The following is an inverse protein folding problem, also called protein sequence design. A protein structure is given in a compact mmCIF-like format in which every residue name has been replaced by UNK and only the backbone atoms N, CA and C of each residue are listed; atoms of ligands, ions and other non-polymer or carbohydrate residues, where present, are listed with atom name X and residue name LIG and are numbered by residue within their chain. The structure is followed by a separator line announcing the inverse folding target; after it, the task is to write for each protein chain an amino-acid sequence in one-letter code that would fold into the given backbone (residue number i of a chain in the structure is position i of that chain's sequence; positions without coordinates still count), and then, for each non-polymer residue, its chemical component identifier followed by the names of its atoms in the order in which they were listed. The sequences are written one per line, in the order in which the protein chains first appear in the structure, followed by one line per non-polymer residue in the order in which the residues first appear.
data_IF_824526052453
#
_entry.id   IF_824526052453
#
_cell.length_a   1.000
_cell.length_b   1.000
_cell.length_c   1.000
_cell.angle_alpha   90.00
_cell.angle_beta   90.00
_cell.angle_gamma   90.00
#
_symmetry.space_group_name_H-M   'P 1'
#
loop_
_entity.id
_entity.type
_entity.pdbx_description
1 polymer ?
#
# COMPACT_ATOMS: atom_id res chain seq x y z
N UNK A 1 -8.98 -16.53 -10.49
CA UNK A 1 -7.92 -15.82 -9.76
C UNK A 1 -8.88 -14.63 -9.13
N UNK A 2 -8.27 -14.63 -7.74
CA UNK A 2 -8.28 -13.65 -6.54
C UNK A 2 -6.91 -12.55 -7.25
N UNK A 3 -7.51 -11.54 -7.08
CA UNK A 3 -6.87 -10.00 -7.17
C UNK A 3 -7.03 -9.55 -6.16
N UNK A 4 -5.64 -8.99 -5.28
CA UNK A 4 -5.69 -7.99 -4.12
C UNK A 4 -4.77 -7.13 -4.35
N UNK A 5 -5.34 -5.23 -4.29
CA UNK A 5 -4.61 -4.33 -5.01
C UNK A 5 -4.14 -3.72 -3.01
N UNK A 6 -2.89 -3.58 -3.45
CA UNK A 6 -1.86 -3.20 -2.41
C UNK A 6 -2.23 -2.12 -1.42
N UNK A 7 -2.91 -1.27 -1.98
CA UNK A 7 -2.89 0.36 -2.13
C UNK A 7 -4.30 0.61 -3.31
N UNK A 8 -5.14 1.60 -2.57
CA UNK A 8 -5.92 2.39 -3.18
C UNK A 8 -6.49 3.84 -1.92
N UNK A 9 -6.31 4.85 -2.55
CA UNK A 9 -6.82 6.30 -1.98
C UNK A 9 -7.91 7.08 -2.58
N UNK A 10 -8.53 6.28 -2.42
CA UNK A 10 -10.02 7.26 -3.08
C UNK A 10 -11.34 7.64 -2.11
N UNK A 11 -12.05 8.50 -1.92
CA UNK A 11 -13.54 8.36 -1.81
C UNK A 11 -14.49 7.28 -2.30
N UNK A 12 -14.99 6.35 -1.70
CA UNK A 12 -15.50 5.24 -1.69
C UNK A 12 -17.00 5.22 -1.59
N UNK A 13 -18.00 4.84 -2.59
CA UNK A 13 -19.38 4.83 -2.23
C UNK A 13 -19.65 3.32 -2.70
N UNK A 14 -21.30 2.95 -2.17
CA UNK A 14 -21.63 1.53 -2.90
C UNK A 14 -21.30 1.53 -4.73
N UNK A 15 -21.33 2.41 -5.37
CA UNK A 15 -20.91 2.72 -6.95
C UNK A 15 -19.54 2.03 -7.36
N UNK A 16 -18.83 2.43 -6.28
CA UNK A 16 -17.27 1.81 -6.55
C UNK A 16 -16.68 0.43 -6.08
N UNK A 17 -17.75 -0.18 -4.92
CA UNK A 17 -17.36 -1.37 -4.21
C UNK A 17 -18.18 -2.14 -4.87
N UNK A 18 -19.04 -1.82 -5.57
CA UNK A 18 -19.87 -2.62 -6.63
C UNK A 18 -19.35 -3.00 -8.04
N UNK A 19 -18.47 -1.99 -8.34
CA UNK A 19 -17.45 -2.17 -9.90
C UNK A 19 -15.98 -2.94 -9.13
N UNK A 20 -15.44 -2.90 -8.25
CA UNK A 20 -14.61 -3.56 -8.22
C UNK A 20 -15.36 -4.83 -7.71
N UNK A 21 -15.90 -5.18 -7.31
CA UNK A 21 -16.46 -6.38 -6.81
C UNK A 21 -16.56 -7.18 -8.64
N UNK A 22 -17.62 -6.19 -9.51
CA UNK A 22 -17.77 -7.01 -10.62
C UNK A 22 -16.99 -7.22 -11.91
N UNK A 23 -15.87 -6.46 -11.26
CA UNK A 23 -14.46 -6.11 -11.80
C UNK A 23 -13.24 -7.66 -11.30
N UNK A 24 -13.47 -7.97 -10.31
CA UNK A 24 -13.52 -9.13 -9.61
C UNK A 24 -12.28 -9.06 -8.79
N UNK A 25 -11.76 -7.77 -8.15
CA UNK A 25 -11.03 -7.37 -7.35
C UNK A 25 -11.49 -7.90 -5.91
N UNK A 26 -10.79 -9.01 -5.54
CA UNK A 26 -11.00 -9.90 -4.21
C UNK A 26 -10.98 -8.83 -2.68
N UNK A 27 -9.95 -8.35 -3.02
CA UNK A 27 -9.43 -7.42 -1.65
C UNK A 27 -9.19 -5.98 -2.31
N UNK A 28 -8.81 -5.65 -1.42
CA UNK A 28 -8.25 -3.63 -1.51
C UNK A 28 -7.85 -3.11 -0.08
N UNK A 29 -6.12 -2.92 -0.19
CA UNK A 29 -5.64 -2.06 1.56
C UNK A 29 -6.60 -0.23 0.70
N UNK A 30 -7.19 0.02 1.60
CA UNK A 30 -7.26 1.21 1.83
C UNK A 30 -7.02 2.60 2.45
N UNK A 31 -6.61 3.52 1.97
CA UNK A 31 -5.99 4.62 2.86
C UNK A 31 -7.06 5.08 3.71
N UNK A 32 -7.11 4.97 4.62
CA UNK A 32 -7.92 5.78 5.90
C UNK A 32 -7.68 6.96 6.31
N UNK A 33 -6.11 6.96 6.40
CA UNK A 33 -5.55 8.50 6.95
C UNK A 33 -4.35 9.13 5.63
N UNK A 34 -3.88 10.49 5.97
CA UNK A 34 -2.52 10.41 5.16
C UNK A 34 -2.17 11.66 6.21
N UNK A 35 -2.71 12.95 6.50
CA UNK A 35 -2.35 13.74 7.91
C UNK A 35 -2.95 13.97 8.71
N UNK A 36 -4.62 13.15 8.70
CA UNK A 36 -5.31 13.25 10.16
C UNK A 36 -4.70 12.77 11.22
N UNK A 37 -4.96 13.58 12.28
CA UNK A 37 -4.72 13.15 13.47
C UNK A 37 -5.50 12.35 14.04
N UNK A 38 -5.57 11.65 15.24
CA UNK A 38 -6.57 11.03 15.89
C UNK A 38 -7.35 10.85 16.09
N UNK A 39 -7.99 12.16 15.91
CA UNK A 39 -9.79 12.36 16.13
C UNK A 39 -10.16 12.63 14.70
N UNK A 40 -9.62 12.83 13.77
CA UNK A 40 -9.65 13.03 12.47
C UNK A 40 -10.19 11.22 11.31
N UNK A 41 -8.83 10.75 12.24
CA UNK A 41 -8.52 9.69 11.56
C UNK A 41 -9.88 8.25 12.43
N UNK A 42 -10.04 8.70 13.62
CA UNK A 42 -11.45 8.10 14.38
C UNK A 42 -12.34 8.05 13.18
N UNK A 43 -13.11 9.50 12.99
CA UNK A 43 -14.18 10.01 12.06
C UNK A 43 -14.32 9.48 10.60
N UNK A 44 -12.59 9.30 10.35
CA UNK A 44 -12.90 8.62 8.94
C UNK A 44 -12.87 6.98 9.22
N UNK A 45 -12.68 6.41 10.20
CA UNK A 45 -12.74 4.76 10.55
C UNK A 45 -14.36 4.54 10.60
N UNK A 46 -15.11 5.86 11.59
CA UNK A 46 -16.56 5.52 11.42
C UNK A 46 -17.13 5.94 10.26
N UNK A 47 -17.04 6.42 9.22
CA UNK A 47 -17.23 6.44 7.75
C UNK A 47 -17.36 5.20 7.11
N UNK A 48 -16.16 4.93 7.52
CA UNK A 48 -15.93 3.41 6.80
C UNK A 48 -16.50 2.28 7.63
N UNK A 49 -16.75 2.22 8.17
CA UNK A 49 -17.69 1.17 9.31
C UNK A 49 -18.57 1.43 8.70
N UNK A 50 -19.32 2.34 8.76
CA UNK A 50 -21.27 2.90 8.23
C UNK A 50 -20.76 2.39 7.05
N UNK A 51 -19.74 2.43 6.03
CA UNK A 51 -19.93 2.48 4.51
C UNK A 51 -20.23 0.49 4.44
N UNK A 52 -19.14 0.01 4.69
CA UNK A 52 -19.05 -1.25 4.83
C UNK A 52 -20.25 -1.88 5.33
N UNK A 53 -20.83 -1.67 6.72
CA UNK A 53 -21.93 -2.49 7.30
C UNK A 53 -23.04 -1.88 5.97
N UNK A 54 -23.58 -0.53 5.81
CA UNK A 54 -24.21 -0.17 4.39
C UNK A 54 -24.54 -1.16 3.75
N UNK A 55 -23.35 -1.74 3.30
CA UNK A 55 -23.20 -2.44 1.63
C UNK A 55 -22.38 -3.90 1.87
N UNK A 56 -23.16 -4.82 3.01
CA UNK A 56 -22.52 -5.59 3.68
C UNK A 56 -22.80 -6.82 2.23
N UNK A 57 -23.51 -6.64 1.20
CA UNK A 57 -23.89 -7.56 0.18
C UNK A 57 -22.77 -7.65 -0.77
N UNK A 58 -22.18 -6.81 -0.82
CA UNK A 58 -20.93 -6.08 -2.05
C UNK A 58 -19.54 -6.57 -0.93
N UNK A 59 -19.36 -5.97 0.19
CA UNK A 59 -17.98 -5.60 0.73
C UNK A 59 -17.88 -6.37 2.38
N UNK A 60 -16.77 -6.62 2.57
CA UNK A 60 -16.46 -7.07 4.17
C UNK A 60 -14.95 -6.35 4.70
N UNK A 61 -15.22 -6.01 5.93
CA UNK A 61 -14.14 -5.30 6.41
C UNK A 61 -12.90 -6.83 6.83
N UNK A 62 -11.73 -6.83 6.23
CA UNK A 62 -10.62 -7.70 6.61
C UNK A 62 -9.40 -7.55 8.20
N UNK A 63 -9.84 -8.04 8.93
CA UNK A 63 -9.30 -7.83 10.42
C UNK A 63 -8.29 -9.31 10.45
N UNK A 64 -8.01 -10.59 9.52
CA UNK A 64 -7.00 -11.49 9.20
C UNK A 64 -6.81 -11.91 8.60
N UNK A 65 -5.90 -12.62 8.10
CA UNK A 65 -5.58 -13.18 6.43
C UNK A 65 -7.05 -14.03 6.20
N UNK A 66 -7.21 -15.00 6.94
CA UNK A 66 -8.61 -15.64 6.41
C UNK A 66 -9.87 -14.86 6.07
N UNK A 67 -9.86 -13.68 6.22
CA UNK A 67 -10.96 -13.30 5.78
C UNK A 67 -10.93 -12.57 4.16
N UNK A 68 -9.75 -12.23 3.76
CA UNK A 68 -9.34 -12.09 2.03
C UNK A 68 -9.93 -13.36 0.95
N UNK A 69 -9.47 -14.44 1.56
CA UNK A 69 -10.19 -15.85 1.12
C UNK A 69 -11.94 -15.97 1.55
N UNK A 70 -11.93 -15.40 2.44
CA UNK A 70 -13.60 -15.17 2.36
C UNK A 70 -14.79 -14.85 2.23
N UNK A 71 -13.70 -13.32 1.80
CA UNK A 71 -14.37 -12.48 0.62
C UNK A 71 -14.26 -12.59 -1.15
N UNK A 72 -13.26 -13.38 -1.05
CA UNK A 72 -13.20 -13.84 -2.51
C UNK A 72 -14.25 -15.40 -2.49
N UNK A 73 -14.34 -15.91 -1.97
CA UNK A 73 -14.94 -17.00 -2.34
C UNK A 73 -16.77 -16.90 -1.70
N UNK A 74 -16.87 -15.22 -1.35
CA UNK A 74 -18.35 -15.00 -1.16
C UNK A 74 -18.69 -13.95 -2.08
N UNK A 75 -17.33 -13.77 -3.04
CA UNK A 75 -18.06 -12.75 -3.71
C UNK A 75 -18.10 -11.45 -3.29
N UNK A 76 -17.45 -11.05 -2.42
CA UNK A 76 -17.38 -9.49 -1.68
C UNK A 76 -15.92 -9.25 -2.17
N UNK A 77 -15.94 -7.48 -1.88
CA UNK A 77 -14.62 -7.35 -1.68
C UNK A 77 -14.62 -7.28 -0.58
N UNK A 78 -12.69 -7.50 0.22
CA UNK A 78 -12.31 -7.83 1.25
C UNK A 78 -11.58 -5.94 1.38
N UNK A 79 -12.40 -5.41 2.45
CA UNK A 79 -11.55 -4.03 2.80
C UNK A 79 -10.71 -4.12 3.65
N UNK A 80 -9.21 -4.28 3.37
CA UNK A 80 -8.17 -3.80 4.35
C UNK A 80 -8.17 -2.32 5.32
N UNK A 81 -8.20 -2.05 6.37
CA UNK A 81 -8.32 -0.35 6.81
C UNK A 81 -6.49 -0.15 7.03
N UNK A 82 -5.89 0.88 5.82
CA UNK A 82 -4.52 0.90 5.91
C UNK A 82 -4.88 2.62 5.81
N UNK A 83 -3.47 3.11 6.73
CA UNK A 83 -3.00 4.48 6.20
C UNK A 83 -1.62 4.81 6.00
N UNK A 84 -1.57 5.74 5.01
CA UNK A 84 -0.40 6.27 4.58
C UNK A 84 0.48 7.37 5.40
N UNK A 85 0.24 7.54 6.41
CA UNK A 85 1.55 7.91 7.83
C UNK A 85 1.17 7.66 9.14
N UNK A 86 1.76 7.65 9.56
CA UNK A 86 1.63 7.37 11.47
C UNK A 86 1.18 8.43 11.93
N UNK A 87 0.60 9.70 11.65
CA UNK A 87 0.01 10.62 12.32
C UNK A 87 -1.09 10.24 12.75
N UNK A 88 -1.45 9.72 13.01
CA UNK A 88 -3.45 9.07 13.51
C UNK A 88 -2.52 8.31 15.16
N UNK A 89 -1.59 7.93 15.13
CA UNK A 89 -0.42 7.88 16.69
C UNK A 89 -0.57 8.69 17.64
N UNK A 90 -0.43 10.39 17.14
CA UNK A 90 -0.01 11.15 17.85
C UNK A 90 0.97 11.35 18.71
N UNK A 91 2.56 10.68 18.44
CA UNK A 91 3.55 10.68 19.46
C UNK A 91 2.97 10.16 20.83
N UNK A 92 2.13 9.04 20.56
CA UNK A 92 1.86 7.81 21.75
C UNK A 92 1.71 6.40 21.35
N UNK A 93 2.58 5.64 21.76
CA UNK A 93 3.22 4.25 21.62
C UNK A 93 1.26 3.57 21.61
N UNK A 94 1.18 3.70 22.73
CA UNK A 94 -0.71 2.61 23.28
C UNK A 94 -1.35 3.09 21.98
N UNK A 95 -1.19 3.70 21.33
CA UNK A 95 -2.67 4.20 19.89
C UNK A 95 -2.07 3.17 19.22
N UNK A 96 -1.11 2.82 19.17
CA UNK A 96 -0.85 1.58 17.91
C UNK A 96 -2.01 0.36 17.98
N UNK A 97 -2.12 -0.02 19.12
CA UNK A 97 -2.83 -1.06 19.66
C UNK A 97 -4.80 -0.85 19.74
N UNK A 98 -4.70 0.80 19.95
CA UNK A 98 -5.95 1.25 19.80
C UNK A 98 -6.46 1.24 18.17
N UNK A 99 -5.56 1.50 17.19
CA UNK A 99 -5.69 1.01 16.55
C UNK A 99 -6.04 0.21 15.46
N UNK A 100 -5.14 -1.13 15.90
CA UNK A 100 -5.65 -2.15 15.80
C UNK A 100 -6.96 -2.66 16.09
N UNK A 101 -6.91 -2.40 17.70
CA UNK A 101 -8.53 -2.91 17.59
C UNK A 101 -9.87 -2.10 17.07
N UNK A 102 -9.40 -1.12 16.49
CA UNK A 102 -10.40 -0.40 15.23
C UNK A 102 -10.38 -0.76 13.86
N UNK A 103 -9.91 -1.87 13.76
CA UNK A 103 -9.76 -2.49 12.63
C UNK A 103 -8.64 -2.05 11.81
N UNK A 104 -7.45 -1.23 12.00
CA UNK A 104 -6.34 -0.74 10.96
C UNK A 104 -5.55 -2.01 11.08
N UNK A 105 -4.61 -1.99 9.78
CA UNK A 105 -3.93 -3.11 9.60
C UNK A 105 -2.70 -3.20 8.79
N UNK A 106 -2.77 -2.51 8.08
CA UNK A 106 -1.63 -1.74 7.53
C UNK A 106 -1.09 -0.17 7.78
N UNK A 107 0.10 0.31 8.25
CA UNK A 107 0.40 1.41 8.33
C UNK A 107 1.77 1.94 8.16
N UNK A 108 1.78 2.87 7.13
CA UNK A 108 2.59 3.59 6.42
C UNK A 108 3.83 4.50 7.61
N UNK A 109 4.82 4.29 7.72
CA UNK A 109 5.63 5.05 8.76
C UNK A 109 5.90 6.53 8.56
N UNK A 110 5.80 7.03 7.50
CA UNK A 110 6.15 8.56 7.11
C UNK A 110 5.46 8.71 5.76
N UNK A 111 4.72 9.96 5.34
CA UNK A 111 4.29 10.35 4.14
C UNK A 111 5.12 11.42 3.05
N UNK A 112 6.03 11.38 2.36
CA UNK A 112 6.32 12.70 1.66
C UNK A 112 7.08 13.78 2.62
N UNK A 113 6.83 13.89 4.18
CA UNK A 113 7.26 14.43 4.67
C UNK A 113 7.82 13.51 6.54
N UNK A 114 9.14 14.56 6.97
CA UNK A 114 9.62 13.32 8.14
C UNK A 114 8.33 13.67 9.34
N UNK A 115 8.44 12.91 10.07
CA UNK A 115 7.62 12.90 11.37
C UNK A 115 8.42 12.56 12.13
N UNK A 116 7.86 12.27 13.68
CA UNK A 116 8.59 11.38 14.56
C UNK A 116 8.99 10.09 14.91
N UNK A 117 8.67 9.50 13.60
CA UNK A 117 8.95 8.18 13.56
C UNK A 117 10.46 8.35 12.55
N UNK A 118 10.52 8.76 11.55
CA UNK A 118 11.79 8.46 10.84
C UNK A 118 11.54 9.65 9.41
N UNK A 119 12.16 9.41 8.39
CA UNK A 119 12.25 10.51 7.62
C UNK A 119 11.65 9.80 6.23
N UNK A 120 10.98 10.58 5.44
CA UNK A 120 10.50 10.23 4.29
C UNK A 120 10.96 10.54 3.06
N UNK A 121 10.97 9.65 1.65
CA UNK A 121 11.49 9.78 0.35
C UNK A 121 12.34 11.12 -0.20
N UNK A 122 11.39 11.94 0.44
CA UNK A 122 11.63 13.88 -0.54
C UNK A 122 12.72 14.47 0.36
N UNK A 123 12.89 13.46 1.81
CA UNK A 123 13.99 14.21 2.62
C UNK A 123 15.39 14.62 1.83
N UNK A 124 16.07 15.59 2.03
CA UNK A 124 17.31 16.03 2.07
C UNK A 124 18.16 14.81 2.64
N UNK A 125 17.90 14.93 4.03
CA UNK A 125 18.65 13.95 5.04
C UNK A 125 17.73 12.94 5.39
N UNK A 126 18.03 11.65 5.26
CA UNK A 126 17.41 10.62 5.88
C UNK A 126 18.15 10.10 6.63
N UNK A 127 17.79 10.36 8.21
CA UNK A 127 18.46 10.08 9.74
C UNK A 127 18.12 9.10 10.05
N UNK A 128 17.77 7.99 9.04
CA UNK A 128 16.74 6.28 9.62
C UNK A 128 15.89 6.41 10.95
N UNK A 129 15.57 5.86 11.67
CA UNK A 129 14.17 5.60 12.71
C UNK A 129 14.93 5.82 13.88
N UNK A 130 13.62 6.66 13.96
CA UNK A 130 13.60 7.48 15.66
C UNK A 130 13.59 6.46 16.95
N UNK A 131 14.36 6.69 18.05
CA UNK A 131 14.07 6.00 18.77
C UNK A 131 12.59 5.50 19.13
N UNK A 132 11.74 6.58 19.36
CA UNK A 132 10.07 6.54 19.03
C UNK A 132 9.62 5.50 17.85
N UNK A 133 10.20 5.78 16.74
CA UNK A 133 10.07 4.84 15.73
C UNK A 133 10.36 3.64 15.88
N UNK A 134 11.11 3.24 16.45
CA UNK A 134 12.01 1.97 17.07
C UNK A 134 10.71 0.55 17.70
N UNK A 135 10.18 2.27 18.89
CA UNK A 135 9.46 1.75 19.86
C UNK A 135 7.81 1.57 18.96
N UNK A 136 7.65 2.42 18.10
CA UNK A 136 6.54 1.61 17.28
C UNK A 136 6.53 0.60 16.25
N UNK A 137 7.68 0.53 15.63
CA UNK A 137 7.90 -1.02 14.43
C UNK A 137 7.45 -1.81 15.49
N UNK A 138 8.13 -2.15 16.72
CA UNK A 138 7.93 -3.03 18.00
C UNK A 138 6.37 -2.97 18.27
N UNK A 139 5.96 -2.23 18.58
CA UNK A 139 4.82 -2.61 19.34
C UNK A 139 3.48 -2.58 17.99
N UNK A 140 3.94 -1.97 16.86
CA UNK A 140 3.17 -2.74 15.56
C UNK A 140 3.36 -4.87 15.38
N UNK A 141 4.24 -4.62 15.59
CA UNK A 141 4.90 -6.09 15.27
C UNK A 141 4.25 -7.28 16.22
N UNK A 142 4.22 -6.36 18.09
CA UNK A 142 3.51 -6.85 18.79
C UNK A 142 2.08 -7.81 18.78
N UNK A 143 1.47 -6.29 17.99
CA UNK A 143 -0.30 -6.30 17.78
C UNK A 143 -0.67 -6.91 16.40
N UNK A 144 0.07 -7.32 15.41
CA UNK A 144 -0.22 -8.03 14.76
C UNK A 144 -1.19 -6.70 13.17
N UNK A 145 -0.08 -5.73 13.63
CA UNK A 145 -0.09 -4.53 12.40
C UNK A 145 1.13 -4.56 11.63
N UNK A 146 1.08 -4.47 9.88
CA UNK A 146 2.14 -4.48 9.16
C UNK A 146 2.71 -3.04 9.05
N UNK A 147 3.66 -3.13 8.74
CA UNK A 147 4.65 -2.12 8.28
C UNK A 147 4.83 -1.49 7.12
N UNK A 148 4.61 -0.48 6.48
CA UNK A 148 4.54 -0.47 5.35
C UNK A 148 5.58 0.66 4.60
N UNK A 149 6.77 0.74 4.07
CA UNK A 149 7.66 1.84 3.80
C UNK A 149 7.59 2.38 2.43
N UNK A 150 6.25 2.43 1.53
CA UNK A 150 5.77 3.25 0.54
C UNK A 150 6.89 4.39 0.17
N UNK A 151 6.54 5.07 1.08
CA UNK A 151 6.97 6.42 0.94
C UNK A 151 7.91 6.93 2.32
N UNK A 152 8.54 6.04 2.72
CA UNK A 152 9.58 5.95 3.63
C UNK A 152 10.88 6.31 3.03
N UNK A 153 12.02 6.85 3.65
CA UNK A 153 13.31 7.36 2.62
C UNK A 153 14.26 6.37 3.16
N UNK A 154 15.13 5.56 2.02
CA UNK A 154 15.97 4.60 2.16
C UNK A 154 16.62 4.23 3.30
N UNK A 155 17.12 5.06 4.22
CA UNK A 155 17.90 4.57 6.03
C UNK A 155 16.87 4.65 6.43
N UNK A 156 15.51 5.48 6.58
CA UNK A 156 14.65 4.69 7.76
C UNK A 156 13.74 3.09 7.19
N UNK A 157 13.91 3.00 5.84
CA UNK A 157 13.51 1.85 5.55
C UNK A 157 14.26 1.01 6.05
N UNK A 158 15.76 0.71 5.46
CA UNK A 158 16.87 -0.24 6.23
C UNK A 158 16.86 -0.09 7.58
N UNK A 159 16.74 0.64 7.79
CA UNK A 159 16.45 0.47 10.35
C UNK A 159 14.98 -0.08 10.47
N UNK A 160 14.30 0.22 9.39
CA UNK A 160 13.02 -0.35 9.89
C UNK A 160 13.06 -1.91 9.52
N UNK A 161 13.43 -2.71 8.12
CA UNK A 161 13.78 -4.11 7.92
C UNK A 161 14.50 -4.44 9.49
N UNK A 162 15.57 -3.63 9.59
CA UNK A 162 16.85 -4.57 10.42
C UNK A 162 15.94 -4.35 11.81
N UNK A 163 15.18 -3.97 12.42
CA UNK A 163 14.68 -3.52 13.38
C UNK A 163 13.42 -4.57 13.58
N UNK A 164 12.60 -4.52 12.79
CA UNK A 164 11.42 -5.34 12.89
C UNK A 164 11.22 -7.14 12.44
N UNK A 165 10.83 -7.68 13.61
CA UNK A 165 10.48 -9.22 13.43
C UNK A 165 9.65 -9.97 13.00
N UNK A 166 9.06 -9.11 11.86
CA UNK A 166 8.57 -9.33 10.85
C UNK A 166 8.64 -9.31 10.04
N UNK A 167 8.61 -9.85 8.47
CA UNK A 167 8.45 -9.02 7.31
C UNK A 167 7.10 -8.05 6.93
N UNK A 168 8.31 -6.93 6.34
CA UNK A 168 7.83 -6.02 6.53
C UNK A 168 7.05 -5.72 4.90
N UNK A 169 5.93 -4.43 4.56
CA UNK A 169 5.71 -4.20 3.22
C UNK A 169 5.77 -2.92 2.35
N UNK A 170 6.19 -3.03 1.47
CA UNK A 170 6.27 -1.59 0.37
C UNK A 170 4.84 -2.09 -0.37
N UNK A 171 4.02 -1.13 -0.06
CA UNK A 171 2.50 -1.58 -0.72
C UNK A 171 2.38 -0.71 -1.82
N UNK A 172 3.20 0.04 -1.93
CA UNK A 172 2.91 0.67 -3.40
C UNK A 172 4.35 1.85 -3.84
N UNK A 173 5.05 1.22 -4.37
CA UNK A 173 6.45 1.43 -4.96
C UNK A 173 6.86 0.91 -6.52
N UNK A 174 8.14 1.17 -7.02
CA UNK A 174 8.82 0.65 -7.93
C UNK A 174 10.71 0.30 -7.19
N UNK A 175 10.97 -0.14 -8.18
CA UNK A 175 12.47 -0.22 -8.26
C UNK A 175 12.98 0.94 -8.88
N UNK A 176 14.27 1.90 -8.08
CA UNK A 176 15.14 2.68 -8.37
C UNK A 176 15.52 2.17 -9.55
N UNK A 177 16.35 1.64 -10.24
CA UNK A 177 16.94 0.58 -11.01
C UNK A 177 16.24 0.84 -12.41
N UNK A 178 15.12 0.29 -11.87
CA UNK A 178 14.22 0.34 -13.19
C UNK A 178 13.59 1.82 -13.64
N UNK A 179 13.48 2.54 -12.79
CA UNK A 179 12.63 3.92 -12.98
C UNK A 179 13.18 4.95 -12.46
N UNK A 180 14.73 6.10 -12.59
CA UNK A 180 15.05 6.30 -11.51
C UNK A 180 14.18 7.77 -10.64
N UNK A 181 13.60 7.39 -9.76
CA UNK A 181 12.77 8.14 -9.42
C UNK A 181 12.63 8.44 -7.66
N UNK A 182 12.96 9.59 -6.89
CA UNK A 182 13.00 9.54 -5.35
C UNK A 182 11.98 8.69 -4.44
N UNK A 183 11.09 8.62 -5.20
CA UNK A 183 10.21 7.84 -4.22
C UNK A 183 10.17 6.15 -4.44
N UNK A 184 10.49 5.92 -5.49
CA UNK A 184 11.25 4.60 -5.80
C UNK A 184 12.06 4.02 -4.75
N UNK A 185 12.53 2.87 -4.60
CA UNK A 185 13.26 2.09 -3.39
C UNK A 185 14.56 1.39 -3.75
N UNK A 186 15.53 1.83 -3.23
CA UNK A 186 17.22 1.87 -4.13
C UNK A 186 17.13 0.42 -3.63
N UNK A 187 18.24 -0.35 -4.67
CA UNK A 187 18.59 -1.80 -4.21
C UNK A 187 18.90 -2.47 -3.34
N UNK A 188 19.56 -1.90 -2.05
CA UNK A 188 19.97 -1.98 -0.54
C UNK A 188 18.24 -2.34 0.26
N UNK A 189 17.40 -1.75 -0.10
CA UNK A 189 16.31 -1.60 0.78
C UNK A 189 15.62 -2.70 0.28
N UNK A 190 15.50 -3.03 -1.22
CA UNK A 190 14.86 -4.14 -2.12
C UNK A 190 15.43 -5.56 -1.32
N UNK A 191 16.98 -5.82 -1.24
CA UNK A 191 17.75 -6.97 -0.85
C UNK A 191 17.39 -6.91 0.45
N UNK A 192 17.18 -6.16 1.29
CA UNK A 192 16.68 -6.23 2.78
C UNK A 192 15.29 -6.69 2.68
N UNK A 193 14.67 -6.35 1.80
CA UNK A 193 13.22 -6.29 1.91
C UNK A 193 12.79 -8.47 1.66
N UNK A 194 13.27 -8.78 0.62
CA UNK A 194 13.48 -10.05 -0.03
C UNK A 194 14.49 -10.55 0.85
N UNK A 195 15.44 -10.24 1.61
CA UNK A 195 15.91 -11.42 2.90
C UNK A 195 14.93 -11.32 3.97
N UNK A 196 14.13 -10.59 4.28
CA UNK A 196 13.03 -10.85 5.65
C UNK A 196 11.73 -11.60 5.11
N UNK A 197 11.60 -11.79 3.93
CA UNK A 197 10.31 -12.37 3.39
C UNK A 197 9.38 -11.33 2.83
N UNK A 198 9.70 -10.12 3.11
CA UNK A 198 8.60 -8.62 2.84
C UNK A 198 7.78 -8.89 1.35
N UNK A 199 7.45 -7.81 1.12
CA UNK A 199 6.42 -8.12 -0.39
C UNK A 199 6.38 -6.54 -0.93
N UNK A 200 6.91 -6.43 -2.01
CA UNK A 200 6.82 -4.85 -3.18
C UNK A 200 5.32 -5.12 -3.92
N UNK A 201 4.21 -4.04 -3.86
CA UNK A 201 3.27 -3.77 -4.49
C UNK A 201 4.04 -2.38 -5.68
N UNK A 202 4.18 -3.66 -6.49
CA UNK A 202 4.60 -3.07 -8.06
C UNK A 202 3.51 -1.19 -8.40
N UNK A 203 3.89 -0.45 -8.72
CA UNK A 203 2.73 0.42 -8.52
C UNK A 203 2.73 0.95 -9.78
N UNK A 204 1.93 1.11 -10.55
CA UNK A 204 1.33 1.95 -11.51
C UNK A 204 1.17 3.18 -11.81
N UNK A 205 0.98 3.54 -11.05
CA UNK A 205 0.93 5.67 -10.79
C UNK A 205 2.45 6.13 -11.97
N UNK A 206 1.69 6.50 -12.49
CA UNK A 206 2.84 7.56 -13.51
C UNK A 206 4.00 8.06 -13.44
N UNK A 207 3.66 9.13 -12.47
CA UNK A 207 4.74 9.57 -11.85
C UNK A 207 6.01 8.48 -11.33
N UNK A 208 5.75 7.81 -11.06
CA UNK A 208 6.66 6.35 -10.25
C UNK A 208 7.29 5.31 -10.84
N UNK A 209 6.35 5.37 -11.73
CA UNK A 209 6.14 4.11 -13.03
C UNK A 209 6.71 4.66 -14.48
N UNK A 210 6.93 5.83 -14.70
CA UNK A 210 7.59 6.65 -16.10
C UNK A 210 6.89 5.85 -17.35
N UNK A 211 7.68 5.66 -18.08
CA UNK A 211 7.32 5.34 -19.38
C UNK A 211 6.21 4.00 -19.30
N UNK A 212 6.47 2.90 -18.27
CA UNK A 212 5.78 1.91 -18.25
C UNK A 212 4.26 1.90 -18.27
N UNK A 213 3.60 3.34 -17.58
CA UNK A 213 2.37 3.52 -17.07
C UNK A 213 1.29 3.69 -17.82
N UNK A 214 2.32 3.94 -19.40
CA UNK A 214 1.02 4.27 -20.86
C UNK A 214 -0.19 3.01 -20.93
N UNK A 215 -0.05 2.08 -20.87
CA UNK A 215 -0.63 1.06 -21.08
C UNK A 215 -0.43 0.04 -20.21
N UNK A 216 -1.60 -1.06 -20.57
CA UNK A 216 -1.56 -2.35 -19.37
C UNK A 216 -0.37 -3.00 -19.72
N UNK A 217 0.54 -3.25 -21.29
CA UNK A 217 1.53 -3.77 -21.80
C UNK A 217 2.74 -3.22 -21.32
N UNK A 218 2.88 -1.76 -21.01
CA UNK A 218 4.02 -1.31 -19.83
C UNK A 218 3.75 -2.05 -18.99
N UNK A 219 2.73 -1.81 -18.31
CA UNK A 219 2.68 -2.33 -16.92
C UNK A 219 2.81 -3.53 -16.48
N UNK A 220 2.66 -4.60 -17.57
CA UNK A 220 3.02 -5.77 -17.50
C UNK A 220 4.71 -6.23 -17.60
N UNK A 221 4.98 -5.30 -18.35
CA UNK A 221 6.49 -5.28 -18.60
C UNK A 221 7.28 -4.80 -17.36
N UNK A 222 6.62 -3.65 -16.17
CA UNK A 222 7.10 -3.46 -15.31
C UNK A 222 7.03 -4.68 -13.95
N UNK A 223 5.65 -5.26 -14.00
CA UNK A 223 5.88 -6.34 -13.49
C UNK A 223 6.64 -7.26 -13.50
N UNK A 224 6.95 -7.92 -15.06
CA UNK A 224 7.68 -8.86 -14.98
C UNK A 224 9.37 -8.76 -14.81
N UNK A 225 9.88 -7.31 -14.54
CA UNK A 225 11.28 -6.88 -14.28
C UNK A 225 11.28 -6.56 -12.89
N UNK A 226 9.86 -6.48 -12.44
CA UNK A 226 10.41 -6.48 -10.92
C UNK A 226 10.51 -8.06 -10.36
N UNK A 227 9.66 -9.00 -11.07
CA UNK A 227 9.62 -10.82 -10.73
C UNK A 227 11.24 -11.39 -10.91
N UNK A 228 11.72 -10.40 -12.01
CA UNK A 228 13.03 -10.95 -12.59
C UNK A 228 14.26 -10.13 -11.33
N UNK A 229 14.34 -8.98 -10.77
CA UNK A 229 14.75 -8.64 -9.72
C UNK A 229 14.84 -9.52 -8.55
N UNK A 230 13.55 -9.58 -7.81
CA UNK A 230 12.91 -9.56 -7.02
C UNK A 230 12.90 -10.63 -6.47
N UNK A 231 12.27 -11.71 -7.39
CA UNK A 231 11.48 -13.09 -7.44
C UNK A 231 9.95 -13.30 -7.01
N UNK A 232 9.01 -14.15 -7.54
CA UNK A 232 7.78 -13.62 -7.80
C UNK A 232 7.18 -13.76 -6.52
N UNK A 233 7.98 -14.49 -5.35
CA UNK A 233 7.37 -14.15 -4.12
C UNK A 233 7.36 -13.20 -3.37
N UNK A 234 8.32 -12.23 -3.55
CA UNK A 234 7.95 -11.11 -3.36
C UNK A 234 7.58 -9.87 -3.98
N UNK A 235 7.14 -10.23 -5.20
CA UNK A 235 6.52 -8.77 -6.12
C UNK A 235 4.92 -9.48 -6.00
N UNK A 236 4.20 -7.96 -5.93
CA UNK A 236 2.82 -7.78 -6.05
C UNK A 236 2.21 -6.80 -6.51
N UNK A 237 1.04 -6.56 -6.80
CA UNK A 237 0.33 -4.98 -7.32
C UNK A 237 -0.16 -4.25 -5.92
N UNK A 238 0.34 -3.02 -6.53
CA UNK A 238 -0.06 -2.08 -5.44
C UNK A 238 -0.63 -0.96 -6.68
N UNK A 239 -1.95 -0.45 -6.75
CA UNK A 239 -2.07 0.28 -8.24
C UNK A 239 -1.69 1.82 -7.71
N UNK A 240 -2.12 2.20 -6.70
CA UNK A 240 -2.20 3.82 -6.11
C UNK A 240 -3.48 4.40 -7.01
N UNK A 241 -4.19 3.71 -7.20
CA UNK A 241 -5.70 4.20 -8.00
C UNK A 241 -6.26 4.94 -6.85
N UNK A 242 -6.73 6.15 -7.25
CA UNK A 242 -7.86 7.38 -6.47
C UNK A 242 -9.25 7.25 -6.92
N UNK A 243 -9.59 5.78 -6.87
CA UNK A 243 -11.01 6.17 -7.35
C UNK A 243 -12.21 7.65 -6.73
N UNK A 244 -12.97 8.22 -7.16
CA UNK A 244 -13.31 9.15 -6.97
C UNK A 244 -12.96 9.76 -6.15
N UNK A 245 -12.11 10.18 -5.77
CA UNK A 245 -11.31 11.03 -5.64
C UNK A 245 -10.90 12.63 -6.22
N UNK A 246 -11.74 13.69 -5.94
CA UNK A 246 -12.15 15.01 -6.60
C UNK A 246 -10.12 15.73 -6.53
N UNK A 247 -10.03 16.39 -7.48
CA UNK A 247 -8.77 17.19 -7.61
C UNK A 247 -8.41 18.33 -6.24
N UNK A 248 -9.39 18.19 -5.79
CA UNK A 248 -8.54 19.16 -4.04
C UNK A 248 -8.40 17.59 -2.87
N UNK A 249 -8.59 16.64 -3.11
CA UNK A 249 -8.21 15.39 -2.17
C UNK A 249 -6.72 15.14 -2.85
N UNK A 250 -6.52 15.39 -4.02
CA UNK A 250 -5.47 15.37 -5.05
C UNK A 250 -4.33 16.39 -4.35
N UNK A 251 -4.79 17.43 -4.50
CA UNK A 251 -3.91 18.09 -3.78
C UNK A 251 -3.06 18.39 -2.21
N UNK A 252 -4.27 18.16 -1.87
CA UNK A 252 -4.59 18.14 -0.43
C UNK A 252 -3.21 16.53 0.36
N UNK A 253 -3.32 15.54 -0.49
CA UNK A 253 -2.63 14.28 -0.36
C UNK A 253 -0.65 15.09 -0.91
N UNK A 254 -0.95 15.93 -1.65
CA UNK A 254 0.30 16.58 -2.26
C UNK A 254 0.93 17.46 -1.10
N UNK A 255 0.29 18.43 -0.90
CA UNK A 255 0.62 19.52 -0.24
C UNK A 255 0.77 19.55 1.23
N UNK A 256 -0.25 18.28 1.92
CA UNK A 256 -0.39 18.24 3.57
C UNK A 256 -1.09 19.48 3.96
N UNK A 257 -1.30 19.73 5.46
CA UNK A 257 -1.77 20.33 5.95
C UNK A 257 -1.18 21.80 6.82
N UNK A 258 0.40 21.49 7.01
CA UNK A 258 0.64 22.33 7.16
C UNK A 258 1.84 23.12 6.23
N UNK A 259 2.05 22.72 4.85
CA UNK A 259 2.46 23.55 3.97
C UNK A 259 1.70 24.60 3.31
N UNK A 260 2.79 25.43 2.54
CA UNK A 260 1.80 26.41 1.48
C UNK A 260 1.97 26.45 0.18
N UNK A 261 2.71 25.25 -0.46
CA UNK A 261 3.09 25.22 -1.56
C UNK A 261 3.60 23.33 -1.65
N UNK A 262 3.33 23.15 -3.05
CA UNK A 262 3.45 21.32 -3.12
C UNK A 262 5.29 21.26 -2.76
N UNK A 263 5.02 19.82 -2.11
CA UNK A 263 6.79 19.70 -1.66
C UNK A 263 7.46 19.28 -2.79
N UNK A 264 8.78 20.16 -2.92
CA UNK A 264 10.00 19.76 -3.87
C UNK A 264 10.52 18.08 -4.05
N UNK A 265 10.03 17.39 -4.81
CA UNK A 265 10.57 15.99 -5.27
C UNK A 265 9.04 15.55 -5.20
N UNK A 266 7.87 15.48 -5.12
CA UNK A 266 6.11 15.64 -5.13
C UNK A 266 6.12 16.42 -6.34
N UNK A 267 6.55 17.36 -6.64
CA UNK A 267 6.58 18.14 -7.90
C UNK A 267 7.02 17.36 -8.89
N UNK A 268 5.31 16.91 -9.43
CA UNK A 268 5.15 16.92 -10.88
C UNK A 268 5.58 18.46 -11.71
N UNK A 269 6.18 18.36 -12.93
CA UNK A 269 5.80 19.41 -13.55
C UNK A 269 4.41 19.96 -13.58
N UNK A 270 4.30 21.21 -13.54
CA UNK A 270 3.50 22.36 -13.73
C UNK A 270 1.83 21.71 -13.48
N UNK A 271 1.92 20.27 -13.68
CA UNK A 271 0.29 19.76 -14.16
C UNK A 271 0.84 18.02 -13.56
N UNK A 272 0.20 17.45 -12.88
CA UNK A 272 0.38 16.16 -13.15
C UNK A 272 0.47 15.76 -14.11
N UNK A 273 1.24 14.41 -14.88
CA UNK A 273 0.86 13.75 -16.10
C UNK A 273 -1.15 13.45 -15.86
N UNK A 274 -2.16 13.15 -16.45
CA UNK A 274 -3.14 12.50 -16.73
C UNK A 274 -3.17 11.41 -16.06
N UNK A 275 -3.59 11.02 -15.46
CA UNK A 275 -3.82 9.27 -15.04
C UNK A 275 -3.92 9.07 -16.60
N UNK A 276 -3.30 7.41 -16.70
CA UNK A 276 -3.51 6.95 -17.77
C UNK A 276 -5.03 6.11 -17.64
N UNK A 277 -5.44 6.76 -19.07
CA UNK A 277 -6.84 6.72 -19.23
C UNK A 277 -7.33 5.31 -19.03
N UNK A 278 -6.54 4.21 -19.31
CA UNK A 278 -6.40 2.72 -18.73
C UNK A 278 -6.83 2.02 -17.48
N UNK A 279 -6.08 2.84 -16.63
CA UNK A 279 -6.17 2.97 -15.02
C UNK A 279 -8.03 3.71 -14.31
N UNK A 280 -8.05 4.16 -15.59
CA UNK A 280 -9.85 4.71 -14.77
C UNK A 280 -10.66 3.03 -13.75
N UNK A 281 -10.35 1.92 -14.78
CA UNK A 281 -11.31 1.00 -14.81
C UNK A 281 -10.55 -0.26 -14.09
N UNK A 282 -11.36 -0.90 -13.40
CA UNK A 282 -10.77 -1.84 -12.63
C UNK A 282 -9.87 -2.99 -13.19
N UNK A 283 -11.29 -3.04 -14.24
CA UNK A 283 -10.73 -4.65 -15.25
C UNK A 283 -9.77 -4.66 -16.25
N UNK A 284 -8.66 -2.92 -16.08
CA UNK A 284 -7.76 -3.40 -16.34
C UNK A 284 -6.64 -3.92 -15.52
N UNK A 285 -6.44 -4.55 -14.28
CA UNK A 285 -5.81 -5.17 -13.33
C UNK A 285 -5.89 -6.88 -14.05
N UNK A 286 -7.14 -7.00 -14.50
CA UNK A 286 -6.98 -8.53 -15.01
C UNK A 286 -6.59 -8.79 -16.79
N UNK A 287 -6.44 -7.48 -17.63
CA UNK A 287 -5.60 -7.58 -18.72
C UNK A 287 -4.38 -7.31 -18.33
N UNK A 288 -3.89 -6.58 -17.89
CA UNK A 288 -2.37 -6.63 -17.16
C UNK A 288 -2.14 -8.62 -17.01
N UNK A 289 -2.72 -9.13 -16.19
CA UNK A 289 -2.73 -10.24 -15.49
C UNK A 289 -2.90 -11.35 -17.07
N UNK A 290 -3.26 -11.09 -17.90
CA UNK A 290 -3.54 -11.78 -19.07
C UNK A 290 -2.52 -11.26 -19.69
N UNK A 291 -2.11 -10.21 -19.98
CA UNK A 291 -1.09 -10.05 -20.65
C UNK A 291 0.10 -10.50 -20.56
N UNK A 292 0.54 -10.68 -19.13
CA UNK A 292 1.89 -11.40 -18.54
C UNK A 292 1.56 -12.85 -19.25
N UNK A 293 0.59 -13.60 -19.04
CA UNK A 293 0.45 -15.15 -19.21
C UNK A 293 0.51 -15.84 -20.45
N UNK A 294 -0.43 -14.33 -21.04
CA UNK A 294 -0.11 -14.70 -22.84
C UNK A 294 1.31 -14.42 -23.48
N UNK A 295 1.68 -13.72 -23.32
CA UNK A 295 3.09 -13.05 -23.31
C UNK A 295 4.10 -14.68 -23.04
N UNK A 296 3.91 -15.26 -22.20
CA UNK A 296 5.02 -16.34 -21.69
C UNK A 296 5.72 -15.75 -21.15
N UNK A 297 5.28 -14.43 -20.54
CA UNK A 297 6.31 -13.62 -19.05
C UNK A 297 6.31 -14.64 -17.74
N UNK A 298 4.85 -14.28 -17.38
CA UNK A 298 5.04 -15.41 -16.20
C UNK A 298 3.96 -16.41 -16.16
N UNK A 299 3.97 -17.62 -15.50
CA UNK A 299 3.21 -18.44 -15.55
C UNK A 299 1.74 -17.67 -15.21
N UNK A 300 0.93 -18.79 -15.14
CA UNK A 300 -0.41 -18.52 -14.99
C UNK A 300 -0.52 -18.78 -12.96
N UNK A 301 -0.05 -19.82 -12.60
CA UNK A 301 0.29 -19.38 -10.96
C UNK A 301 1.23 -18.70 -10.58
N UNK A 302 2.43 -18.25 -10.92
CA UNK A 302 3.08 -17.01 -11.11
C UNK A 302 2.16 -15.75 -10.76
N UNK A 303 1.82 -15.55 -11.85
CA UNK A 303 0.77 -14.50 -11.88
C UNK A 303 -0.39 -14.14 -10.98
N UNK A 304 -1.18 -15.31 -10.83
CA UNK A 304 -1.80 -15.49 -9.96
C UNK A 304 -1.07 -15.16 -8.27
N UNK A 305 -0.12 -15.42 -7.86
CA UNK A 305 0.85 -15.51 -6.71
C UNK A 305 1.33 -13.97 -6.64
N UNK A 306 1.35 -12.93 -7.80
CA UNK A 306 1.53 -11.37 -7.96
C UNK A 306 0.74 -10.85 -8.06
N UNK A 307 -0.52 -11.37 -8.48
CA UNK A 307 -2.37 -10.62 -8.13
C UNK A 307 -2.88 -10.68 -6.84
N UNK A 308 -2.11 -11.53 -5.68
CA UNK A 308 -3.16 -11.81 -4.80
C UNK A 308 -2.42 -12.94 -3.85
N UNK A 309 -1.51 -14.43 -4.28
CA UNK A 309 -0.88 -14.91 -3.34
C UNK A 309 -0.65 -14.02 -2.39
N UNK A 310 0.40 -13.38 -2.93
CA UNK A 310 1.83 -12.71 -2.02
C UNK A 310 1.48 -11.70 -1.00
N UNK A 311 -0.32 -11.05 -1.51
CA UNK A 311 -0.80 -10.33 -0.28
C UNK A 311 -1.58 -11.31 0.38
N UNK A 312 -2.17 -12.29 -0.20
CA UNK A 312 -2.97 -13.03 1.22
C UNK A 312 -1.82 -14.15 2.18
N UNK A 313 -0.70 -14.39 1.73
CA UNK A 313 0.40 -14.84 2.58
C UNK A 313 0.65 -14.06 3.51
N UNK A 314 1.37 -12.31 2.60
CA UNK A 314 1.80 -11.17 3.26
C UNK A 314 0.55 -11.22 4.89
N UNK A 315 -0.71 -10.97 4.61
CA UNK A 315 -1.97 -10.57 5.47
C UNK A 315 -2.07 -11.55 6.40
N UNK A 316 -2.20 -12.97 6.04
CA UNK A 316 -2.39 -14.19 7.16
C UNK A 316 -1.05 -14.03 8.38
N UNK A 317 0.30 -14.27 7.72
CA UNK A 317 1.45 -13.97 8.56
C UNK A 317 1.35 -12.65 9.77
N UNK A 318 1.25 -11.69 9.22
CA UNK A 318 0.97 -10.08 9.42
C UNK A 318 0.07 -9.83 10.08
N UNK A 319 -1.13 -10.28 10.31
CA UNK A 319 -2.42 -9.64 11.14
C UNK A 319 -2.71 -10.37 12.35
N UNK A 320 -2.27 -11.15 12.51
CA UNK A 320 -1.63 -12.20 13.76
C UNK A 320 -1.21 -11.39 14.64
N UNK A 321 -1.73 -11.29 16.64
CA UNK A 321 -0.55 -10.86 17.02
C UNK A 321 0.50 -11.92 17.43
N UNK A 322 1.54 -11.83 17.89
CA UNK A 322 2.67 -12.12 18.26
C UNK A 322 1.88 -13.11 19.53
N UNK A 323 2.18 -14.21 19.32
CA UNK A 323 1.83 -14.74 20.49
C UNK A 323 2.37 -14.47 21.34
N UNK A 324 1.98 -14.73 22.93
CA UNK A 324 2.61 -14.64 23.99
C UNK A 324 4.10 -15.21 24.30
N UNK A 325 5.31 -14.52 24.15
CA UNK A 325 6.48 -15.33 24.45
C UNK A 325 6.43 -15.64 25.90
N UNK A 326 6.05 -17.31 25.87
CA UNK A 326 5.98 -17.90 27.07
C UNK A 326 7.04 -17.77 28.00
#
# INVERSE_FOLDING_TARGET
MMIVDGLQCGRYDRQILTELRDQGVSAVTITASFWEDTLETMDVLSRWNDLIRDNADVAMLVRTGDDVRTAYETGRVGIVLGTQNSSLFNDRLGFVEHFWHLGVRVVQLTYNNQNAIGSSCYEPVDSGLSRFGREVVTEMNRVGMIVDLSHVGDGTGLDAIGHSTRPVAINHANAREIYDHPRNKGSKVLDALVERGGVLGVCSYNNIAGPYAGDAQGVADLISRHVDLLGVDHVAFGSDMSPGAPDDDLEWMRKGRWTRSTQPGADLPDAPPPPAEWMDEFAKLREVADLLVDSGRLSADDTAQVFGGNWARMYADGFEPAGDAS
#
